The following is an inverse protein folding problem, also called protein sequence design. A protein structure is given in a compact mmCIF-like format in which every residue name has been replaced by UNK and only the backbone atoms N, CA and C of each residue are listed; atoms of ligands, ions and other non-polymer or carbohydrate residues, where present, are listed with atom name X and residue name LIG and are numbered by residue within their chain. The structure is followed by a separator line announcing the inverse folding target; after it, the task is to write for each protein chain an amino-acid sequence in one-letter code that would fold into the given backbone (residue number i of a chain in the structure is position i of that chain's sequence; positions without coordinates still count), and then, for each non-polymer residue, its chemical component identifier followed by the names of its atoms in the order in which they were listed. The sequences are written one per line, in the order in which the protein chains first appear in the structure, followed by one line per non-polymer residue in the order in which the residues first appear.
data_IF_315428468502
#
_entry.id   IF_315428468502
#
_cell.length_a   1.000
_cell.length_b   1.000
_cell.length_c   1.000
_cell.angle_alpha   90.00
_cell.angle_beta   90.00
_cell.angle_gamma   90.00
#
_symmetry.space_group_name_H-M   'P 1'
#
loop_
_entity.id
_entity.type
_entity.pdbx_description
1 polymer ?
#
# COMPACT_ATOMS: atom_id res chain seq x y z
N UNK A 1 -4.85 -3.46 -2.31
CA UNK A 1 -4.58 -3.03 -0.73
C UNK A 1 -5.62 -4.11 0.18
N UNK A 2 -4.80 -4.95 1.30
CA UNK A 2 -5.31 -5.91 1.69
C UNK A 2 -4.79 -6.25 2.90
N UNK A 3 -5.37 -6.48 4.51
CA UNK A 3 -4.72 -7.10 5.16
C UNK A 3 -4.16 -8.58 5.23
N UNK A 4 -2.70 -8.58 5.50
CA UNK A 4 -2.40 -10.07 5.04
C UNK A 4 -1.33 -10.15 6.44
N UNK A 5 -1.52 -11.09 6.97
CA UNK A 5 -0.40 -11.50 7.80
C UNK A 5 1.22 -12.13 7.76
N UNK A 6 2.34 -11.10 8.30
CA UNK A 6 3.08 -11.41 7.31
C UNK A 6 3.96 -12.64 8.08
N UNK A 7 4.63 -13.53 6.65
CA UNK A 7 4.85 -14.65 6.63
C UNK A 7 6.31 -14.56 7.50
N UNK A 8 7.33 -15.92 7.23
CA UNK A 8 8.31 -15.95 8.26
C UNK A 8 9.68 -14.94 7.81
N UNK A 9 9.69 -14.86 6.65
CA UNK A 9 10.56 -14.34 5.51
C UNK A 9 10.56 -12.68 5.94
N UNK A 10 9.35 -12.34 5.52
CA UNK A 10 8.71 -10.68 5.53
C UNK A 10 8.97 -10.23 7.50
N UNK A 11 8.22 -11.01 8.20
CA UNK A 11 8.24 -10.86 9.22
C UNK A 11 9.87 -10.76 10.06
N UNK A 12 10.78 -11.43 9.38
CA UNK A 12 12.27 -11.40 9.83
C UNK A 12 12.72 -9.98 9.54
N UNK A 13 12.56 -9.64 8.23
CA UNK A 13 12.99 -8.66 7.44
C UNK A 13 12.55 -6.99 8.37
N UNK A 14 11.38 -6.74 8.52
CA UNK A 14 10.28 -5.90 9.10
C UNK A 14 10.78 -6.32 11.07
N UNK A 15 11.31 -7.33 11.03
CA UNK A 15 11.87 -7.38 12.76
C UNK A 15 10.41 -7.39 13.69
N UNK A 16 9.34 -8.13 13.29
CA UNK A 16 8.60 -9.01 13.89
C UNK A 16 8.17 -10.34 14.28
N UNK A 17 7.38 -10.59 14.63
CA UNK A 17 7.00 -12.43 14.88
C UNK A 17 6.36 -12.63 13.54
N UNK A 18 6.16 -13.92 12.95
CA UNK A 18 6.07 -14.48 12.21
C UNK A 18 4.10 -14.60 12.42
N UNK A 19 3.50 -14.42 11.59
CA UNK A 19 1.91 -13.94 11.38
C UNK A 19 1.25 -12.69 12.10
N UNK A 20 2.05 -11.86 11.93
CA UNK A 20 2.13 -10.33 13.24
C UNK A 20 0.89 -10.13 12.05
N UNK A 21 -0.06 -9.08 12.07
CA UNK A 21 -0.86 -8.56 11.44
C UNK A 21 -0.18 -7.48 10.32
N UNK A 22 -0.21 -7.60 8.94
CA UNK A 22 0.31 -6.66 8.26
C UNK A 22 -0.58 -6.05 7.03
N UNK A 23 0.11 -5.35 6.40
CA UNK A 23 -0.80 -4.51 4.96
C UNK A 23 0.06 -4.87 3.60
N UNK A 24 -0.77 -5.85 2.90
CA UNK A 24 -0.30 -5.76 1.73
C UNK A 24 -0.77 -4.88 0.58
N UNK A 25 0.98 -4.16 -0.56
CA UNK A 25 0.16 -3.04 -1.17
C UNK A 25 0.70 -3.40 -2.49
N UNK A 26 -0.19 -3.33 -3.34
CA UNK A 26 0.58 -3.01 -4.81
C UNK A 26 0.25 -1.95 -5.41
N UNK A 27 1.36 -1.58 -5.92
CA UNK A 27 1.07 0.01 -6.40
C UNK A 27 1.90 -0.20 -8.20
N UNK A 28 1.18 0.52 -8.86
CA UNK A 28 1.58 0.84 -10.56
C UNK A 28 1.76 1.84 -10.52
N UNK A 29 2.90 2.31 -10.85
CA UNK A 29 3.43 3.93 -11.06
C UNK A 29 3.57 4.46 -12.46
N UNK A 30 3.08 5.25 -13.18
CA UNK A 30 2.75 5.98 -14.67
C UNK A 30 3.70 7.00 -14.67
N UNK A 31 4.08 7.11 -16.07
CA UNK A 31 4.95 8.33 -16.14
C UNK A 31 4.03 9.55 -16.53
N UNK A 32 4.16 10.25 -17.09
CA UNK A 32 2.68 11.29 -18.12
C UNK A 32 2.52 11.42 -19.64
N UNK A 33 3.09 9.94 -19.74
CA UNK A 33 2.46 9.55 -21.10
C UNK A 33 1.71 8.00 -20.73
N UNK A 34 1.04 8.28 -19.56
CA UNK A 34 0.67 6.27 -19.06
C UNK A 34 0.91 5.29 -19.43
N UNK A 35 2.73 5.77 -19.35
CA UNK A 35 3.53 4.52 -19.35
C UNK A 35 3.80 3.80 -18.22
N UNK A 36 4.17 2.72 -17.91
CA UNK A 36 3.87 2.20 -16.51
C UNK A 36 5.63 2.49 -16.28
N UNK A 37 5.91 3.15 -15.23
CA UNK A 37 7.33 3.04 -14.76
C UNK A 37 7.62 1.86 -13.84
N UNK A 38 7.41 1.80 -12.72
CA UNK A 38 7.34 0.78 -11.62
C UNK A 38 6.19 0.05 -11.25
N UNK A 39 6.81 -1.21 -10.55
CA UNK A 39 5.59 -1.97 -9.88
C UNK A 39 6.27 -2.39 -8.69
N UNK A 40 5.55 -2.36 -7.91
CA UNK A 40 5.79 -2.78 -6.66
C UNK A 40 4.91 -3.34 -5.67
N UNK A 41 5.57 -4.39 -4.93
CA UNK A 41 4.68 -5.55 -4.29
C UNK A 41 5.33 -4.86 -2.78
N UNK A 42 4.60 -4.25 -1.91
CA UNK A 42 5.11 -4.13 -0.09
C UNK A 42 4.25 -4.63 1.11
N UNK A 43 5.21 -4.89 1.99
CA UNK A 43 4.37 -5.69 3.10
C UNK A 43 4.66 -5.07 3.49
N UNK A 44 3.52 -3.59 4.63
CA UNK A 44 3.80 -3.38 6.08
C UNK A 44 3.38 -3.51 7.38
N UNK A 45 3.73 -3.52 7.89
CA UNK A 45 3.87 -3.55 9.41
C UNK A 45 2.79 -2.32 10.04
N UNK A 46 1.85 -3.09 10.73
CA UNK A 46 0.50 -2.20 10.60
C UNK A 46 0.11 -1.13 12.20
N UNK A 47 2.06 -1.08 12.75
CA UNK A 47 1.74 -0.48 13.98
C UNK A 47 2.98 0.80 13.52
N UNK A 48 3.18 0.89 12.07
CA UNK A 48 4.42 2.16 12.01
C UNK A 48 3.42 3.25 11.17
N UNK A 49 2.52 2.85 10.69
CA UNK A 49 1.74 3.85 9.34
C UNK A 49 0.27 3.61 9.62
N UNK A 50 -0.09 4.68 9.09
CA UNK A 50 -1.31 5.33 9.27
C UNK A 50 -1.86 5.77 8.02
N UNK A 51 -2.59 5.14 7.27
CA UNK A 51 -3.33 5.30 5.67
C UNK A 51 -4.70 6.28 5.87
N UNK A 52 -4.43 7.66 4.98
CA UNK A 52 -5.88 8.28 5.05
C UNK A 52 -6.17 8.13 3.33
N UNK A 53 -7.22 8.65 2.97
CA UNK A 53 -7.88 9.06 1.66
C UNK A 53 -8.99 10.03 1.80
N UNK A 54 -8.80 10.87 0.95
CA UNK A 54 -9.57 11.80 0.92
C UNK A 54 -10.24 12.13 -1.06
N UNK A 55 -11.24 11.61 -0.52
CA UNK A 55 -11.99 11.68 -2.09
C UNK A 55 -12.46 12.80 -2.39
N UNK A 56 -11.96 13.48 -3.64
CA UNK A 56 -12.83 14.96 -3.75
C UNK A 56 -13.35 14.36 -4.97
N UNK A 57 -15.32 14.74 -5.16
CA UNK A 57 -15.72 14.78 -5.91
C UNK A 57 -15.88 15.82 -6.70
N UNK A 58 -15.41 15.56 -8.00
CA UNK A 58 -14.89 17.05 -9.13
C UNK A 58 -16.46 17.69 -9.72
N UNK A 59 -17.30 16.83 -9.37
CA UNK A 59 -18.48 16.82 -10.19
C UNK A 59 -19.36 18.17 -9.71
N UNK A 60 -19.32 18.94 -8.57
CA UNK A 60 -20.12 19.77 -8.49
C UNK A 60 -19.18 21.15 -9.22
N UNK A 61 -18.16 21.73 -9.50
CA UNK A 61 -17.61 22.67 -9.99
C UNK A 61 -18.30 23.24 -11.32
N UNK A 62 -19.00 22.90 -11.68
CA UNK A 62 -20.25 23.07 -12.93
C UNK A 62 -21.24 23.44 -12.89
N UNK A 63 -21.71 24.84 -12.53
CA UNK A 63 -22.47 26.08 -11.98
C UNK A 63 -22.01 27.39 -12.54
#
# INVERSE_FOLDING_TARGET
MYPAPLNGDQAAELNVVAGAPGLFLTRTSYDQNDQVVEFDQEFWRHDIIEIALEVVNNAADSE
#
